data_IF_699277057387
#
_entry.id   IF_699277057387
#
_cell.length_a   1.000
_cell.length_b   1.000
_cell.length_c   1.000
_cell.angle_alpha   90.00
_cell.angle_beta   90.00
_cell.angle_gamma   90.00
#
_symmetry.space_group_name_H-M   'P 1'
#
loop_
_entity.id
_entity.type
_entity.pdbx_description
1 polymer ?
#
# COMPACT_ATOMS: atom_id res chain seq x y z
N UNK A 1 21.27 -14.96 7.87
CA UNK A 1 20.50 -15.78 8.11
C UNK A 1 19.04 -15.38 8.12
N UNK A 2 18.27 -15.98 7.38
CA UNK A 2 16.84 -15.53 7.36
C UNK A 2 16.23 -16.27 8.31
N UNK A 3 15.54 -15.73 9.29
CA UNK A 3 15.04 -15.93 10.88
C UNK A 3 13.28 -16.47 10.37
N UNK A 4 13.05 -18.12 10.49
CA UNK A 4 11.92 -17.96 9.67
C UNK A 4 10.62 -17.94 10.26
N UNK A 5 10.69 -17.30 11.42
CA UNK A 5 9.93 -16.82 12.35
C UNK A 5 9.41 -15.29 12.34
N UNK A 6 10.28 -14.37 11.54
CA UNK A 6 10.30 -12.81 11.32
C UNK A 6 9.04 -12.71 10.59
N UNK A 7 7.83 -11.74 10.74
CA UNK A 7 7.07 -11.73 10.20
C UNK A 7 7.34 -10.95 8.31
N UNK A 8 6.41 -11.36 7.12
CA UNK A 8 6.85 -10.43 5.88
C UNK A 8 7.14 -9.10 6.00
N UNK A 9 7.76 -8.62 5.26
CA UNK A 9 8.50 -7.64 4.86
C UNK A 9 7.26 -6.51 4.96
N UNK A 10 6.42 -7.02 4.13
CA UNK A 10 5.38 -6.28 3.48
C UNK A 10 4.07 -6.08 4.29
N UNK A 11 4.19 -6.69 5.75
CA UNK A 11 2.85 -6.46 6.40
C UNK A 11 3.33 -5.12 7.19
N UNK A 12 4.44 -4.68 6.91
CA UNK A 12 4.51 -3.33 7.75
C UNK A 12 3.98 -2.02 7.18
N UNK A 13 3.32 -2.64 5.63
CA UNK A 13 2.73 -1.38 5.11
C UNK A 13 0.95 -1.36 5.16
N UNK A 14 0.69 -2.18 6.23
CA UNK A 14 -0.90 -2.37 6.85
C UNK A 14 -0.92 -1.53 7.71
N UNK A 15 -1.24 -0.63 7.71
CA UNK A 15 -1.73 0.64 8.98
C UNK A 15 -3.46 0.29 9.35
N UNK A 16 -4.32 0.91 10.28
CA UNK A 16 -5.58 1.29 10.40
C UNK A 16 -5.58 2.75 9.61
N UNK A 17 -6.83 2.94 10.03
CA UNK A 17 -6.92 4.25 9.33
C UNK A 17 -6.63 5.32 10.48
N UNK A 18 -6.62 5.01 11.71
CA UNK A 18 -5.92 6.13 12.81
C UNK A 18 -4.57 6.34 12.71
N UNK A 19 -4.05 5.25 12.57
CA UNK A 19 -2.15 5.21 12.75
C UNK A 19 -1.61 5.87 11.32
N UNK A 20 -2.56 6.39 10.15
CA UNK A 20 -2.46 6.56 8.84
C UNK A 20 -1.90 8.28 8.72
N UNK A 21 -2.56 8.62 9.43
CA UNK A 21 -1.82 10.24 9.08
C UNK A 21 0.14 10.40 9.73
N UNK A 22 -0.32 9.36 10.79
CA UNK A 22 1.37 9.21 11.84
C UNK A 22 2.32 8.50 10.32
N UNK A 23 1.77 7.03 10.39
CA UNK A 23 2.70 6.49 8.58
C UNK A 23 2.88 7.22 7.21
N UNK A 24 1.80 8.13 6.99
CA UNK A 24 2.24 8.54 5.61
C UNK A 24 3.41 9.84 5.93
N UNK A 25 3.34 10.14 6.89
CA UNK A 25 4.05 11.57 7.55
C UNK A 25 5.43 10.95 6.89
N UNK A 26 6.24 9.92 7.07
CA UNK A 26 7.69 9.43 6.65
C UNK A 26 7.26 8.90 5.28
N UNK A 27 6.72 8.86 4.39
CA UNK A 27 6.77 8.51 3.13
C UNK A 27 6.78 10.03 1.85
N UNK A 28 7.57 9.68 0.88
CA UNK A 28 8.22 10.47 0.00
C UNK A 28 7.11 11.21 -0.66
N UNK A 29 6.87 12.46 -0.45
CA UNK A 29 5.86 12.94 -1.75
C UNK A 29 6.17 13.41 -3.15
N UNK A 30 4.99 13.44 -4.45
CA UNK A 30 3.80 13.33 -3.90
C UNK A 30 2.96 12.40 -3.43
N UNK A 31 1.70 12.12 -2.69
CA UNK A 31 1.23 10.90 -2.55
C UNK A 31 -0.01 10.52 -3.22
N UNK A 32 -0.18 9.33 -4.03
CA UNK A 32 -1.24 9.10 -4.62
C UNK A 32 -1.78 8.21 -4.03
N UNK A 33 -3.00 8.16 -4.17
CA UNK A 33 -4.05 7.69 -3.44
C UNK A 33 -5.10 7.16 -4.16
N UNK A 34 -5.55 6.01 -3.85
CA UNK A 34 -6.67 4.96 -4.72
C UNK A 34 -6.96 4.12 -3.22
N UNK A 35 -8.64 4.23 -4.00
CA UNK A 35 -9.48 3.07 -2.57
C UNK A 35 -9.96 2.10 -3.75
N UNK A 36 -10.21 0.49 -3.49
CA UNK A 36 -11.23 -0.60 -3.57
C UNK A 36 -11.15 -1.43 -2.88
N UNK A 37 -11.95 -2.63 -3.65
CA UNK A 37 -12.36 -3.60 -2.63
C UNK A 37 -11.16 -4.58 -2.99
N UNK A 38 -10.74 -5.40 -4.06
CA UNK A 38 -9.28 -6.26 -4.07
C UNK A 38 -9.94 -7.70 -3.54
N UNK A 39 -11.07 -7.71 -3.70
CA UNK A 39 -11.61 -8.95 -3.55
C UNK A 39 -10.40 -10.71 -4.15
N UNK A 40 -10.71 -10.55 -5.50
CA UNK A 40 -10.24 -11.05 -6.42
C UNK A 40 -8.84 -10.19 -7.60
N UNK A 41 -7.79 -10.72 -6.67
CA UNK A 41 -6.32 -9.90 -7.74
C UNK A 41 -6.20 -10.31 -9.04
N UNK A 42 -6.62 -9.57 -10.06
CA UNK A 42 -5.83 -10.20 -11.81
C UNK A 42 -5.05 -9.03 -11.77
N UNK A 43 -4.48 -9.47 -13.47
CA UNK A 43 -3.98 -8.17 -14.11
C UNK A 43 -4.20 -6.62 -14.41
N UNK A 44 -4.98 -6.60 -14.18
CA UNK A 44 -6.02 -5.59 -14.38
C UNK A 44 -5.59 -4.25 -13.04
N UNK A 45 -5.76 -4.91 -11.99
CA UNK A 45 -5.68 -4.22 -10.81
C UNK A 45 -3.89 -4.29 -10.66
N UNK A 46 -3.22 -5.28 -10.90
CA UNK A 46 -1.74 -4.73 -11.16
C UNK A 46 -1.16 -3.85 -12.04
N UNK A 47 -1.81 -3.97 -12.91
CA UNK A 47 -1.57 -3.05 -13.75
C UNK A 47 -2.41 -1.23 -13.38
N UNK A 48 -3.01 -1.07 -13.09
CA UNK A 48 -3.55 -0.31 -12.25
C UNK A 48 -3.20 0.83 -11.30
N UNK A 49 -2.59 -0.42 -9.97
CA UNK A 49 -1.93 0.12 -9.17
C UNK A 49 -0.68 0.69 -9.85
N UNK A 50 0.61 -0.25 -10.63
CA UNK A 50 1.66 0.31 -11.17
C UNK A 50 1.63 1.52 -11.91
N UNK A 51 0.54 1.60 -12.77
CA UNK A 51 -0.01 2.63 -13.19
C UNK A 51 0.07 4.33 -12.01
N UNK A 52 -0.54 3.97 -11.17
CA UNK A 52 -1.07 5.06 -9.70
C UNK A 52 0.23 5.18 -9.42
N UNK A 53 1.33 3.95 -9.07
CA UNK A 53 2.57 4.58 -8.19
C UNK A 53 3.34 5.07 -9.11
N UNK A 54 3.43 4.90 -10.59
CA UNK A 54 4.33 5.90 -11.19
C UNK A 54 3.90 7.47 -11.25
N UNK A 55 2.65 7.61 -10.92
CA UNK A 55 2.27 9.11 -10.49
C UNK A 55 3.00 9.75 -9.30
N UNK A 56 4.00 9.18 -8.66
CA UNK A 56 4.39 9.92 -7.29
C UNK A 56 5.18 9.29 -6.41
N UNK A 57 5.34 9.92 -5.18
CA UNK A 57 6.35 9.25 -4.49
C UNK A 57 6.42 8.32 -3.89
N UNK A 58 4.70 8.06 -3.56
CA UNK A 58 4.02 6.90 -2.45
C UNK A 58 2.79 6.71 -3.10
N UNK A 59 2.94 5.66 -3.24
CA UNK A 59 1.21 5.17 -3.41
C UNK A 59 0.11 4.54 -1.88
N UNK A 60 -0.67 4.74 -1.62
CA UNK A 60 -1.62 4.50 -0.88
C UNK A 60 -2.99 4.07 -0.99
N UNK A 61 -3.10 2.76 -0.62
CA UNK A 61 -4.56 2.13 -1.17
C UNK A 61 -5.22 2.14 -0.09
N UNK A 62 -6.38 2.28 -0.12
CA UNK A 62 -7.14 2.10 1.16
C UNK A 62 -8.24 0.93 0.50
N UNK A 63 -8.54 0.05 0.95
CA UNK A 63 -9.40 -1.31 1.26
C UNK A 63 -10.80 -1.06 1.72
N UNK A 64 -12.04 -0.98 1.37
CA UNK A 64 -13.35 -0.90 1.63
C UNK A 64 -13.53 -2.11 2.22
N UNK A 65 -14.34 -1.38 3.52
CA UNK A 65 -14.96 -2.55 4.36
C UNK A 65 -16.56 -3.59 3.66
#
# INVERSE_FOLDING_TARGET
MIDPLAPPAFLAKICSRADAPTQLAHLPRPWVFTNGVFDILHRGHATYLAQARALGGSLIVALNS
#
